data_IF_247549599053
#
_entry.id   IF_247549599053
#
_cell.length_a   1.000
_cell.length_b   1.000
_cell.length_c   1.000
_cell.angle_alpha   90.00
_cell.angle_beta   90.00
_cell.angle_gamma   90.00
#
_symmetry.space_group_name_H-M   'P 1'
#
loop_
_entity.id
_entity.type
_entity.pdbx_description
1 polymer ?
#
# COMPACT_ATOMS: atom_id res chain seq x y z
N UNK A 1 11.25 12.03 -12.81
CA UNK A 1 11.64 11.55 -12.00
C UNK A 1 12.61 10.75 -12.16
N UNK A 2 13.03 10.65 -11.84
CA UNK A 2 13.56 10.01 -11.74
C UNK A 2 13.90 9.49 -10.75
N UNK A 3 13.85 9.23 -10.62
CA UNK A 3 13.76 9.00 -9.53
C UNK A 3 14.61 8.35 -8.75
N UNK A 4 14.72 7.66 -8.54
CA UNK A 4 15.20 6.90 -7.46
C UNK A 4 15.85 6.82 -7.96
N UNK A 5 16.65 6.80 -8.07
CA UNK A 5 17.84 6.69 -8.08
C UNK A 5 18.08 7.46 -7.11
N UNK A 6 17.64 7.62 -6.73
CA UNK A 6 17.95 7.64 -5.40
C UNK A 6 18.14 6.80 -5.14
N UNK A 7 19.24 6.64 -4.56
CA UNK A 7 19.62 5.64 -4.06
C UNK A 7 19.25 6.03 -2.88
N UNK A 8 18.69 5.49 -1.98
CA UNK A 8 18.88 5.65 -0.75
C UNK A 8 20.30 4.72 -0.04
N UNK A 9 20.99 6.26 0.61
CA UNK A 9 21.88 5.65 1.03
C UNK A 9 21.71 5.18 2.22
N UNK A 10 22.62 4.06 2.59
CA UNK A 10 23.04 3.75 3.91
C UNK A 10 22.21 2.18 4.16
N UNK A 11 22.28 1.80 5.43
CA UNK A 11 22.28 0.27 5.15
C UNK A 11 20.89 0.30 4.49
N UNK A 12 19.85 1.04 4.54
CA UNK A 12 18.85 0.01 3.72
C UNK A 12 18.68 -0.07 2.63
N UNK A 13 18.38 -1.27 1.90
CA UNK A 13 18.62 -1.57 0.37
C UNK A 13 18.01 -0.76 -0.38
N UNK A 14 18.25 -0.39 -1.48
CA UNK A 14 18.13 0.53 -2.34
C UNK A 14 16.17 -0.28 -2.75
N UNK A 15 15.80 0.86 -3.58
CA UNK A 15 14.42 0.34 -3.92
C UNK A 15 14.30 -1.05 -5.08
N UNK A 16 13.38 -2.22 -4.43
CA UNK A 16 13.14 -2.82 -5.30
C UNK A 16 12.55 -3.05 -6.23
N UNK A 17 11.75 -1.61 -6.73
CA UNK A 17 11.18 -1.36 -8.02
C UNK A 17 10.93 0.25 -8.18
N UNK A 18 10.88 0.07 -9.81
CA UNK A 18 11.18 1.38 -10.11
C UNK A 18 9.70 2.20 -9.02
N UNK A 19 9.46 3.87 -8.82
CA UNK A 19 8.75 4.35 -8.70
C UNK A 19 7.41 3.76 -10.03
N UNK A 20 6.35 3.61 -9.47
CA UNK A 20 5.33 3.48 -10.58
C UNK A 20 3.64 3.69 -10.02
N UNK A 21 3.54 4.75 -10.11
CA UNK A 21 2.26 4.78 -8.86
C UNK A 21 1.23 4.23 -9.34
N UNK A 22 0.05 3.72 -8.40
CA UNK A 22 -1.44 3.07 -9.01
C UNK A 22 -1.96 4.45 -9.44
N UNK A 23 -2.72 4.64 -10.42
CA UNK A 23 -3.54 5.53 -10.85
C UNK A 23 -4.71 6.30 -9.70
N UNK A 24 -5.05 7.08 -9.77
CA UNK A 24 -6.43 7.30 -8.39
C UNK A 24 -7.75 6.11 -8.82
N UNK A 25 -7.90 6.34 -10.45
CA UNK A 25 -9.08 5.80 -9.70
C UNK A 25 -8.63 4.04 -9.44
N UNK A 26 -7.67 3.14 -10.04
CA UNK A 26 -7.38 2.23 -9.46
C UNK A 26 -6.75 2.25 -8.05
N UNK A 27 -6.64 3.07 -7.36
CA UNK A 27 -6.25 3.20 -6.03
C UNK A 27 -7.57 3.07 -5.38
N UNK A 28 -9.01 4.03 -6.02
CA UNK A 28 -10.06 3.92 -5.30
C UNK A 28 -10.89 2.53 -5.21
N UNK A 29 -10.57 2.01 -6.81
CA UNK A 29 -11.33 0.81 -6.72
C UNK A 29 -10.57 -0.17 -5.61
N UNK A 30 -9.40 0.17 -5.81
CA UNK A 30 -8.79 -0.41 -4.38
C UNK A 30 -9.78 -0.68 -3.06
N UNK A 31 -9.71 0.04 -2.92
CA UNK A 31 -10.22 0.57 -1.69
C UNK A 31 -11.50 0.06 -1.32
N UNK A 32 -12.01 0.19 -2.64
CA UNK A 32 -13.78 0.01 -2.27
C UNK A 32 -14.25 -1.75 -2.42
N UNK A 33 -12.86 -2.50 -3.35
CA UNK A 33 -12.80 -3.73 -3.05
C UNK A 33 -12.80 -4.06 -1.69
N UNK A 34 -11.84 -3.36 -0.85
CA UNK A 34 -11.41 -3.95 0.34
C UNK A 34 -12.72 -3.33 1.37
N UNK A 35 -13.64 -2.86 0.70
CA UNK A 35 -15.12 -2.29 1.64
C UNK A 35 -14.14 -1.34 2.89
N UNK A 36 -13.65 -0.38 2.48
CA UNK A 36 -13.02 0.45 3.49
C UNK A 36 -13.68 1.18 3.70
N UNK A 37 -13.67 1.48 5.48
CA UNK A 37 -14.71 2.00 6.49
C UNK A 37 -13.67 3.25 7.08
N UNK A 38 -14.36 4.54 7.90
CA UNK A 38 -13.99 5.22 8.90
C UNK A 38 -13.04 4.71 10.06
N UNK A 39 -13.39 3.09 9.93
CA UNK A 39 -13.16 2.42 11.43
C UNK A 39 -11.58 1.56 10.76
N UNK A 40 -11.07 1.87 9.17
CA UNK A 40 -10.34 0.81 9.06
C UNK A 40 -9.06 1.51 8.76
N UNK A 41 -7.90 1.11 9.20
CA UNK A 41 -6.36 1.60 9.24
C UNK A 41 -6.13 0.48 7.76
N UNK A 42 -5.95 1.56 6.73
CA UNK A 42 -4.91 1.28 6.20
C UNK A 42 -3.96 1.40 5.89
N UNK A 43 -2.83 0.28 5.58
CA UNK A 43 -1.42 0.16 5.33
C UNK A 43 -0.72 -0.13 3.92
N UNK A 44 -0.33 1.23 3.16
CA UNK A 44 0.13 1.40 1.39
C UNK A 44 1.93 0.54 1.81
N UNK A 45 2.00 -0.99 1.36
CA UNK A 45 3.18 -1.31 1.21
C UNK A 45 4.12 -0.78 -0.36
N UNK A 46 5.03 -0.20 -0.10
CA UNK A 46 5.55 0.72 -0.95
C UNK A 46 4.72 1.77 -1.72
N UNK A 47 4.48 2.85 -0.09
CA UNK A 47 3.51 3.83 -0.73
C UNK A 47 3.68 5.29 -1.88
N UNK A 48 5.11 4.75 -2.44
CA UNK A 48 5.47 6.12 -3.36
C UNK A 48 4.62 7.37 -2.20
N UNK A 49 3.96 8.29 -3.31
CA UNK A 49 3.93 9.37 -3.09
C UNK A 49 2.47 9.66 -1.89
N UNK A 50 2.38 8.58 -1.67
CA UNK A 50 0.82 8.65 -0.72
C UNK A 50 -0.39 8.99 -1.01
N UNK A 51 -0.72 8.63 -2.34
CA UNK A 51 -2.07 8.56 -2.77
C UNK A 51 -2.73 8.04 -2.34
N UNK A 52 -2.15 6.57 -2.20
CA UNK A 52 -3.78 5.39 -1.35
C UNK A 52 -4.29 5.64 0.05
N UNK A 53 -3.07 5.91 1.00
CA UNK A 53 -3.40 5.98 2.04
C UNK A 53 -3.87 7.66 2.17
N UNK A 54 -3.90 8.67 1.32
CA UNK A 54 -4.23 10.13 1.68
C UNK A 54 -5.93 10.18 1.15
N UNK A 55 -5.49 8.85 0.05
CA UNK A 55 -7.44 8.64 -0.56
C UNK A 55 -8.09 8.20 0.38
N UNK A 56 -7.65 6.99 1.29
CA UNK A 56 -8.52 6.41 2.29
C UNK A 56 -8.53 7.30 3.02
N UNK A 57 -8.03 8.06 3.57
CA UNK A 57 -8.29 9.44 4.59
C UNK A 57 -9.40 10.31 4.09
N UNK A 58 -9.10 10.80 2.77
CA UNK A 58 -10.00 11.67 2.38
C UNK A 58 -11.37 11.52 1.87
N UNK A 59 -11.59 10.23 0.94
CA UNK A 59 -12.50 10.00 0.54
C UNK A 59 -13.05 8.95 1.47
N UNK A 60 -12.86 8.21 2.34
CA UNK A 60 -13.79 7.18 3.39
C UNK A 60 -13.56 7.23 4.91
N UNK A 61 -12.60 8.63 4.81
CA UNK A 61 -12.19 8.66 6.33
C UNK A 61 -11.70 7.63 7.12
N UNK A 62 -10.76 7.12 6.35
CA UNK A 62 -10.03 5.81 7.59
C UNK A 62 -9.04 6.43 8.05
N UNK A 63 -7.81 5.98 8.46
CA UNK A 63 -6.65 5.89 8.58
C UNK A 63 -5.71 6.00 7.66
N UNK A 64 -4.75 5.54 7.37
CA UNK A 64 -3.68 5.98 6.53
C UNK A 64 -2.49 5.83 6.97
N UNK A 65 -1.44 4.72 5.96
CA UNK A 65 0.17 4.83 6.97
C UNK A 65 0.32 4.14 5.40
N UNK A 66 1.39 4.89 4.42
CA UNK A 66 2.26 4.49 3.87
C UNK A 66 3.84 3.96 4.30
N UNK A 67 4.47 2.41 3.97
CA UNK A 67 5.40 1.93 4.46
C UNK A 67 6.20 2.70 3.03
N UNK A 68 7.63 3.44 2.85
CA UNK A 68 8.15 3.54 1.82
C UNK A 68 9.73 3.83 2.12
N UNK A 69 10.24 3.57 1.13
CA UNK A 69 11.72 3.17 1.42
C UNK A 69 12.88 4.65 0.98
N UNK A 70 11.81 5.56 0.11
CA UNK A 70 12.65 6.63 -0.54
C UNK A 70 12.47 7.89 0.38
N UNK A 71 13.08 8.38 1.02
CA UNK A 71 12.66 9.17 2.09
C UNK A 71 12.25 10.89 0.85
N UNK A 72 13.03 10.86 0.19
CA UNK A 72 12.62 11.75 -0.45
C UNK A 72 10.65 11.70 -1.05
N UNK A 73 10.07 10.44 -1.58
CA UNK A 73 8.98 10.24 -1.60
C UNK A 73 8.01 10.40 -0.40
N UNK A 74 8.45 10.22 0.43
CA UNK A 74 7.94 10.00 1.96
C UNK A 74 7.65 11.74 2.28
N UNK A 75 8.56 12.55 1.97
CA UNK A 75 8.28 13.74 2.16
C UNK A 75 7.44 14.38 1.19
N UNK A 76 7.22 14.24 -0.22
CA UNK A 76 6.44 14.59 -1.05
C UNK A 76 4.62 14.14 -0.72
N UNK A 77 4.78 13.06 0.28
CA UNK A 77 3.53 12.24 0.58
C UNK A 77 3.00 13.25 1.61
N UNK A 78 4.09 13.61 2.72
CA UNK A 78 3.49 14.71 4.04
C UNK A 78 2.89 15.61 3.14
N UNK A 79 3.16 16.62 2.25
CA UNK A 79 3.10 17.46 1.45
C UNK A 79 1.70 17.66 0.56
N UNK A 80 1.33 16.40 -0.15
CA UNK A 80 0.29 16.12 -0.73
C UNK A 80 -0.78 16.03 0.48
N UNK A 81 -0.11 15.28 1.80
CA UNK A 81 -1.79 15.23 2.93
C UNK A 81 -2.03 16.34 3.32
N UNK A 82 -1.03 17.12 3.48
CA UNK A 82 -1.28 19.03 4.35
C UNK A 82 -2.15 19.22 3.19
N UNK A 83 -1.99 19.31 1.54
CA UNK A 83 -2.46 20.14 0.89
C UNK A 83 -4.15 19.66 0.44
N UNK A 84 -4.25 18.42 0.95
CA UNK A 84 -5.54 17.88 0.93
C UNK A 84 -5.90 17.64 2.03
N UNK A 85 -5.08 18.28 3.49
CA UNK A 85 -6.16 18.47 4.41
C UNK A 85 -6.04 17.17 5.47
N UNK A 86 -5.60 16.06 5.41
CA UNK A 86 -5.95 15.18 6.16
C UNK A 86 -4.29 14.43 6.71
N UNK A 87 -3.92 15.66 6.52
CA UNK A 87 -2.53 15.26 7.08
C UNK A 87 -2.31 14.38 8.92
N UNK A 88 -3.78 14.95 9.56
CA UNK A 88 -4.04 14.33 10.89
C UNK A 88 -4.67 12.87 10.55
N UNK A 89 -4.50 12.58 9.67
CA UNK A 89 -4.89 10.87 9.64
C UNK A 89 -4.19 10.36 9.30
N UNK A 90 -3.11 10.25 8.53
CA UNK A 90 -2.42 9.63 7.71
C UNK A 90 -0.73 9.64 8.67
N UNK A 91 0.03 8.60 8.19
CA UNK A 91 1.47 8.73 8.56
C UNK A 91 1.98 7.81 7.43
N UNK A 92 3.10 8.50 7.35
CA UNK A 92 4.33 7.91 6.16
C UNK A 92 5.55 7.45 6.89
N UNK A 93 6.03 6.39 6.81
CA UNK A 93 6.91 6.00 7.43
C UNK A 93 8.74 5.64 6.30
N UNK A 94 9.30 6.08 6.49
CA UNK A 94 10.68 5.75 5.52
C UNK A 94 11.15 4.23 6.31
N UNK A 95 11.09 3.11 5.20
CA UNK A 95 11.28 2.33 6.07
C UNK A 95 11.54 1.01 4.97
N UNK A 96 11.98 -0.17 5.19
CA UNK A 96 11.45 -1.38 4.60
C UNK A 96 10.58 -1.95 4.49
N UNK A 97 9.31 -2.31 3.81
CA UNK A 97 7.92 -3.02 3.97
C UNK A 97 8.28 -4.25 4.34
N UNK A 98 9.78 -5.15 4.00
CA UNK A 98 9.71 -6.36 4.89
C UNK A 98 9.78 -6.34 6.18
N UNK A 99 10.00 -5.38 6.94
CA UNK A 99 10.58 -5.32 8.39
C UNK A 99 9.73 -3.97 9.02
N UNK A 100 8.37 -3.86 8.04
CA UNK A 100 7.54 -2.85 8.86
C UNK A 100 6.47 -3.50 9.87
N UNK A 101 5.85 -2.81 10.80
CA UNK A 101 5.01 -3.48 11.94
C UNK A 101 3.46 -3.56 11.22
N UNK A 102 3.27 -4.60 10.72
CA UNK A 102 2.06 -4.02 10.28
C UNK A 102 0.41 -5.32 11.16
N UNK A 103 1.00 -4.89 12.38
CA UNK A 103 -0.12 -5.86 13.39
C UNK A 103 -1.41 -4.46 13.45
N UNK A 104 -1.48 -3.25 13.35
CA UNK A 104 -2.29 -2.52 13.56
C UNK A 104 -3.16 -2.39 12.16
N UNK A 105 -2.68 -2.76 11.25
CA UNK A 105 -3.38 -2.83 9.64
C UNK A 105 -4.73 -3.72 9.84
N UNK A 106 -5.80 -2.89 9.09
CA UNK A 106 -6.92 -3.65 8.86
C UNK A 106 -7.15 -3.95 7.54
N UNK A 107 -6.52 -3.17 6.80
CA UNK A 107 -6.56 -3.11 5.28
C UNK A 107 -5.13 -3.10 4.62
N UNK A 108 -4.67 -3.82 4.04
CA UNK A 108 -2.95 -3.78 3.33
C UNK A 108 -3.02 -3.69 1.79
N UNK A 109 -2.70 -2.33 1.35
CA UNK A 109 -2.62 -2.56 -0.21
C UNK A 109 -1.14 -2.80 -1.01
N UNK A 110 -1.13 -3.39 -1.55
CA UNK A 110 0.27 -3.49 -2.75
C UNK A 110 0.11 -3.18 -4.36
N UNK A 111 0.97 -2.67 -4.54
CA UNK A 111 1.48 -2.59 -6.01
C UNK A 111 3.06 -3.41 -6.15
N UNK A 112 3.08 -4.48 -6.26
CA UNK A 112 4.33 -4.73 -5.79
C UNK A 112 4.65 -6.10 -7.10
N UNK A 113 6.14 -6.06 -7.43
CA UNK A 113 6.51 -7.52 -7.86
C UNK A 113 6.06 -9.02 -7.35
N UNK A 114 5.77 -10.00 -8.32
CA UNK A 114 5.73 -11.45 -7.96
C UNK A 114 7.14 -11.80 -7.35
N UNK A 115 7.66 -11.55 -6.95
CA UNK A 115 8.91 -11.85 -6.16
C UNK A 115 9.04 -11.44 -4.77
N UNK A 116 8.53 -9.84 -4.85
CA UNK A 116 8.03 -9.13 -3.69
C UNK A 116 7.32 -10.09 -2.89
N UNK A 117 5.90 -9.80 -3.88
CA UNK A 117 4.83 -10.44 -2.85
C UNK A 117 4.72 -11.92 -2.44
N UNK A 118 5.92 -12.98 -3.30
CA UNK A 118 5.96 -14.00 -2.83
C UNK A 118 6.82 -13.94 -1.04
N UNK A 119 7.81 -12.97 -1.19
CA UNK A 119 8.74 -13.11 0.83
C UNK A 119 7.73 -12.95 1.31
N UNK A 120 6.03 -11.62 1.06
CA UNK A 120 5.81 -10.97 2.22
C UNK A 120 4.83 -12.69 2.35
N UNK A 121 4.42 -13.23 1.53
CA UNK A 121 3.37 -13.89 1.58
C UNK A 121 3.19 -14.20 2.93
N UNK A 122 4.61 -14.69 3.71
CA UNK A 122 3.80 -15.75 4.95
C UNK A 122 3.41 -14.83 6.11
N UNK A 123 4.35 -13.11 6.04
CA UNK A 123 3.69 -12.45 7.06
C UNK A 123 2.11 -11.72 6.37
N UNK A 124 1.72 -11.87 5.50
CA UNK A 124 0.32 -11.27 5.58
C UNK A 124 -0.71 -12.73 6.00
N UNK A 125 0.03 -13.80 5.45
CA UNK A 125 -1.20 -15.23 6.48
C UNK A 125 -1.36 -14.68 7.54
N UNK A 126 -0.03 -14.44 8.05
CA UNK A 126 -0.07 -14.43 9.98
C UNK A 126 -1.27 -13.27 10.27
N UNK A 127 -1.33 -12.50 9.56
CA UNK A 127 -2.11 -11.11 10.03
C UNK A 127 -3.29 -11.35 10.57
N UNK A 128 -4.25 -10.46 11.41
CA UNK A 128 -5.40 -11.27 12.36
C UNK A 128 -6.29 -11.44 11.14
N UNK A 129 -7.01 -12.03 11.80
CA UNK A 129 -8.18 -12.62 11.06
C UNK A 129 -9.06 -11.98 10.41
N UNK A 130 -9.50 -11.37 9.76
CA UNK A 130 -10.52 -10.71 8.72
C UNK A 130 -9.79 -9.63 8.20
N UNK A 131 -8.69 -9.13 8.45
CA UNK A 131 -7.59 -8.10 7.48
C UNK A 131 -7.69 -8.33 6.19
N UNK A 132 -8.08 -7.34 5.33
CA UNK A 132 -8.25 -7.65 3.86
C UNK A 132 -7.07 -7.11 3.17
N UNK A 133 -6.92 -8.02 2.59
CA UNK A 133 -5.74 -7.50 1.24
C UNK A 133 -5.60 -7.53 0.17
N UNK A 134 -5.56 -6.27 -0.64
CA UNK A 134 -5.76 -5.90 -1.95
C UNK A 134 -4.66 -5.70 -2.86
N UNK A 135 -4.22 -6.17 -3.69
CA UNK A 135 -3.09 -6.23 -4.87
C UNK A 135 -3.60 -6.02 -6.31
N UNK A 136 -2.73 -4.97 -6.57
CA UNK A 136 -2.87 -4.62 -8.19
C UNK A 136 -2.34 -5.05 -9.44
N UNK A 137 -2.74 -5.92 -9.76
CA UNK A 137 -2.18 -6.92 -11.15
C UNK A 137 -1.42 -8.34 -10.74
N UNK A 138 -0.38 -8.03 -9.51
CA UNK A 138 -0.06 -9.68 -9.35
C UNK A 138 -0.94 -10.22 -8.41
N UNK A 139 -0.67 -11.16 -8.30
CA UNK A 139 -1.01 -12.30 -7.80
C UNK A 139 -0.30 -12.94 -6.62
N UNK A 140 -0.24 -13.44 -5.48
CA UNK A 140 0.39 -14.49 -5.11
C UNK A 140 -0.06 -15.80 -4.68
N UNK A 141 1.36 -16.67 -5.69
CA UNK A 141 1.22 -17.83 -5.82
C UNK A 141 0.42 -18.52 -4.53
N UNK A 142 0.00 -19.10 -4.59
CA UNK A 142 -0.12 -20.74 -3.77
C UNK A 142 -1.45 -20.14 -2.83
N UNK A 143 -1.76 -18.79 -2.71
CA UNK A 143 -3.06 -18.32 -1.80
C UNK A 143 -3.94 -17.91 -3.03
N UNK A 144 -5.20 -18.33 -3.02
CA UNK A 144 -6.06 -18.39 -4.00
C UNK A 144 -6.98 -16.89 -3.17
N UNK A 145 -6.66 -15.87 -4.60
CA UNK A 145 -7.51 -14.70 -4.02
C UNK A 145 -9.44 -15.01 -3.74
N UNK A 146 -10.39 -14.52 -2.68
CA UNK A 146 -11.44 -13.93 -2.62
C UNK A 146 -12.04 -14.01 -3.48
N UNK A 147 -11.32 -13.09 -4.06
CA UNK A 147 -12.05 -11.81 -4.88
C UNK A 147 -11.34 -11.49 -6.26
N UNK A 148 -11.40 -11.21 -7.51
CA UNK A 148 -10.72 -10.83 -8.24
C UNK A 148 -11.70 -9.90 -9.32
N UNK A 149 -11.19 -8.92 -9.45
CA UNK A 149 -12.21 -7.45 -10.39
C UNK A 149 -11.44 -7.19 -11.36
N UNK A 150 -11.98 -6.69 -12.65
CA UNK A 150 -11.13 -6.07 -13.76
C UNK A 150 -11.34 -4.50 -13.55
N UNK A 151 -10.37 -3.71 -13.52
CA UNK A 151 -11.09 -1.93 -13.48
C UNK A 151 -9.90 -1.40 -15.08
N UNK A 152 -10.29 -0.94 -15.64
CA UNK A 152 -9.93 -0.96 -17.24
C UNK A 152 -9.07 -1.98 -17.82
N UNK A 153 -7.43 -1.92 -17.52
CA UNK A 153 -6.72 -2.61 -17.69
C UNK A 153 -5.78 -3.39 -16.50
N UNK A 154 -6.17 -2.55 -15.40
CA UNK A 154 -6.14 -3.66 -14.07
C UNK A 154 -6.75 -4.51 -13.49
N UNK A 155 -5.87 -5.72 -12.93
CA UNK A 155 -6.70 -6.83 -11.87
C UNK A 155 -6.40 -6.62 -10.53
N UNK A 156 -7.43 -6.53 -9.97
CA UNK A 156 -7.43 -6.13 -8.78
C UNK A 156 -8.16 -7.50 -7.92
N UNK A 157 -6.95 -8.16 -7.17
CA UNK A 157 -7.55 -8.86 -6.08
C UNK A 157 -7.41 -8.80 -4.83
N UNK A 158 -8.55 -9.57 -3.67
CA UNK A 158 -8.90 -9.89 -2.75
C UNK A 158 -8.34 -10.92 -2.13
N UNK A 159 -8.14 -10.40 -0.54
CA UNK A 159 -7.57 -11.64 0.26
C UNK A 159 -7.98 -11.51 1.46
N UNK A 160 -9.15 -12.46 2.10
CA UNK A 160 -9.57 -11.99 3.27
C UNK A 160 -8.51 -13.24 3.94
N UNK A 161 -7.86 -12.54 5.12
CA UNK A 161 -7.08 -13.45 6.26
C UNK A 161 -8.12 -14.47 7.25
N UNK A 162 -7.44 -15.41 6.96
CA UNK A 162 -8.52 -16.77 7.67
C UNK A 162 -8.29 -16.92 9.18
#
# INVERSE_FOLDING_TARGET
>A
MARHQSRVEGPARTPDIHFSPTRHNIADAMLKLANVTGDDVVYDLGSGDGRLPIIAAQKYGARGVGIEIDPRLVEISWRIANEAEVANRVSFIVGDLFEADLSKATVVTMYLSPSIMKILEPRLRALKPGTRIVSHQFSMPGWIPDRRIQVDESELLLWVVK
#
